data_IF_029466034016
#
_entry.id   IF_029466034016
#
_cell.length_a   1.000
_cell.length_b   1.000
_cell.length_c   1.000
_cell.angle_alpha   90.00
_cell.angle_beta   90.00
_cell.angle_gamma   90.00
#
_symmetry.space_group_name_H-M   'P 1'
#
loop_
_entity.id
_entity.type
_entity.pdbx_description
1 polymer ?
#
# COMPACT_ATOMS: atom_id res chain seq x y z
N UNK A 1 34.65 -30.96 50.08
CA UNK A 1 33.22 -30.78 49.52
C UNK A 1 32.78 -29.89 49.27
N UNK A 2 32.94 -29.68 48.04
CA UNK A 2 32.76 -28.46 47.77
C UNK A 2 31.88 -28.09 46.30
N UNK A 3 30.81 -27.43 46.46
CA UNK A 3 29.74 -27.56 45.86
C UNK A 3 30.33 -26.12 44.65
N UNK A 4 30.05 -26.82 43.72
CA UNK A 4 30.21 -25.91 42.69
C UNK A 4 29.02 -24.64 42.28
N UNK A 5 29.14 -23.64 42.19
CA UNK A 5 27.56 -22.44 42.30
C UNK A 5 27.99 -22.51 40.66
N UNK A 6 26.93 -23.14 40.36
CA UNK A 6 26.45 -23.07 38.78
C UNK A 6 25.99 -21.43 38.23
N UNK A 7 26.91 -21.13 37.83
CA UNK A 7 27.05 -19.39 36.97
C UNK A 7 26.25 -19.88 35.69
N UNK A 8 25.24 -20.40 35.52
CA UNK A 8 24.60 -20.34 34.63
C UNK A 8 23.92 -18.84 34.27
N UNK A 9 24.13 -18.35 32.99
CA UNK A 9 23.89 -16.81 32.68
C UNK A 9 21.95 -17.72 32.12
N UNK A 10 21.52 -16.19 32.85
CA UNK A 10 19.93 -16.16 32.64
C UNK A 10 19.61 -16.01 30.69
N UNK A 11 19.34 -17.38 30.46
CA UNK A 11 18.93 -16.81 28.86
C UNK A 11 17.47 -15.52 28.88
N UNK A 12 17.69 -14.76 28.23
CA UNK A 12 17.52 -13.83 27.90
C UNK A 12 16.70 -14.59 26.42
N UNK A 13 16.11 -15.22 26.37
CA UNK A 13 15.40 -15.77 24.92
C UNK A 13 14.68 -14.45 24.43
N UNK A 14 14.97 -14.70 22.81
CA UNK A 14 13.62 -13.67 21.91
C UNK A 14 12.83 -13.36 22.79
N UNK A 15 12.62 -12.47 23.76
CA UNK A 15 11.06 -11.50 23.75
C UNK A 15 10.17 -12.16 23.12
N UNK A 16 9.06 -12.70 23.92
CA UNK A 16 8.00 -13.54 23.04
C UNK A 16 7.00 -12.32 22.39
N UNK A 17 6.98 -11.07 22.48
CA UNK A 17 6.76 -10.02 22.29
C UNK A 17 7.78 -9.18 21.25
N UNK A 18 9.01 -9.33 21.22
CA UNK A 18 9.69 -9.46 19.86
C UNK A 18 8.96 -9.96 18.27
N UNK A 19 8.35 -10.40 18.29
CA UNK A 19 7.02 -10.22 17.45
C UNK A 19 6.96 -8.94 17.20
N UNK A 20 7.69 -8.13 17.24
CA UNK A 20 7.65 -6.83 16.75
C UNK A 20 7.44 -7.02 14.76
N UNK A 21 6.12 -6.11 14.41
CA UNK A 21 5.98 -6.78 13.06
C UNK A 21 6.39 -4.88 13.08
N UNK A 22 7.83 -4.70 12.71
CA UNK A 22 9.02 -3.90 13.31
C UNK A 22 8.35 -2.47 12.75
N UNK A 23 8.43 -1.64 14.26
CA UNK A 23 8.83 -0.36 13.98
C UNK A 23 8.33 0.19 12.90
N UNK A 24 6.37 0.15 13.03
CA UNK A 24 5.97 0.49 12.06
C UNK A 24 5.72 2.16 11.72
N UNK A 25 6.84 2.05 10.16
CA UNK A 25 7.67 3.50 9.43
C UNK A 25 6.22 4.08 9.39
N UNK A 26 6.60 5.17 9.09
CA UNK A 26 4.97 5.84 9.05
C UNK A 26 4.96 6.46 7.27
N UNK A 27 3.94 6.43 7.19
CA UNK A 27 3.50 6.18 5.31
C UNK A 27 4.69 6.73 4.41
N UNK A 28 4.47 5.47 3.61
CA UNK A 28 5.31 5.62 1.92
C UNK A 28 4.54 7.01 1.67
N UNK A 29 5.66 8.05 0.65
CA UNK A 29 5.30 9.30 -0.18
C UNK A 29 5.92 8.35 -1.31
N UNK A 30 5.67 7.83 -2.29
CA UNK A 30 6.30 7.75 -3.54
C UNK A 30 6.88 8.60 -4.21
N UNK A 31 6.21 9.75 -4.61
CA UNK A 31 7.15 10.55 -5.40
C UNK A 31 8.30 11.06 -4.34
N UNK A 32 8.65 11.18 -3.37
CA UNK A 32 9.71 11.48 -2.79
C UNK A 32 11.12 10.27 -2.84
N UNK A 33 10.65 9.40 -3.18
CA UNK A 33 11.84 7.79 -3.08
C UNK A 33 12.90 8.02 -4.14
N UNK A 34 13.91 7.39 -4.20
CA UNK A 34 15.09 7.21 -5.13
C UNK A 34 14.59 6.19 -5.80
N UNK A 35 15.06 6.13 -6.96
CA UNK A 35 14.80 4.80 -8.02
C UNK A 35 14.51 3.46 -7.22
N UNK A 36 16.08 3.36 -6.74
CA UNK A 36 15.89 1.95 -6.07
C UNK A 36 15.08 2.18 -5.06
N UNK A 37 14.86 3.09 -3.72
CA UNK A 37 14.05 2.51 -2.66
C UNK A 37 12.62 2.12 -3.53
N UNK A 38 12.30 3.07 -4.64
CA UNK A 38 11.08 2.71 -5.19
C UNK A 38 10.70 1.24 -5.85
N UNK A 39 12.13 0.79 -6.47
CA UNK A 39 11.81 -0.41 -6.72
C UNK A 39 11.87 -1.60 -5.57
N UNK A 40 12.47 -1.10 -4.27
CA UNK A 40 12.37 -2.16 -3.13
C UNK A 40 11.49 -2.14 -3.08
N UNK A 41 10.47 -1.08 -2.67
CA UNK A 41 9.34 -0.90 -1.71
C UNK A 41 8.51 -1.37 -2.89
N UNK A 42 8.38 -1.59 -4.19
CA UNK A 42 7.42 -2.04 -5.08
C UNK A 42 7.38 -3.59 -4.85
N UNK A 43 8.85 -4.46 -4.62
CA UNK A 43 8.59 -5.39 -4.63
C UNK A 43 7.90 -5.91 -3.32
N UNK A 44 8.07 -5.56 -2.35
CA UNK A 44 7.67 -5.97 -1.10
C UNK A 44 6.33 -5.66 -1.29
N UNK A 45 5.79 -4.28 -1.51
CA UNK A 45 4.15 -4.21 -1.63
C UNK A 45 3.49 -5.53 -2.80
N UNK A 46 4.05 -5.73 -3.96
CA UNK A 46 3.77 -7.10 -4.76
C UNK A 46 3.78 -8.21 -4.24
N UNK A 47 4.37 -8.51 -3.18
CA UNK A 47 3.98 -10.02 -2.74
C UNK A 47 3.23 -9.67 -1.98
N UNK A 48 3.02 -9.00 -1.27
CA UNK A 48 2.37 -8.19 -0.09
C UNK A 48 0.42 -8.35 -0.69
N UNK A 49 0.64 -7.93 -2.04
CA UNK A 49 -1.06 -7.65 -3.12
C UNK A 49 -1.37 -9.25 -3.09
N UNK A 50 0.12 -10.19 -3.65
CA UNK A 50 -0.44 -11.44 -4.12
C UNK A 50 -0.85 -11.90 -3.11
N UNK A 51 -0.64 -11.89 -1.90
CA UNK A 51 -1.32 -12.45 -0.33
C UNK A 51 -3.10 -12.02 -0.44
N UNK A 52 -3.12 -10.76 -0.70
CA UNK A 52 -4.35 -10.30 -0.33
C UNK A 52 -5.38 -10.89 -1.64
N UNK A 53 -4.80 -10.86 -2.36
CA UNK A 53 -5.92 -11.17 -3.66
C UNK A 53 -5.86 -12.59 -3.37
N UNK A 54 -4.64 -13.10 -3.05
CA UNK A 54 -5.42 -14.99 -3.09
C UNK A 54 -6.38 -15.04 -1.40
N UNK A 55 -6.19 -14.11 -0.47
CA UNK A 55 -6.75 -14.31 0.51
C UNK A 55 -8.31 -13.65 0.55
N UNK A 56 -8.25 -12.84 -0.20
CA UNK A 56 -9.41 -12.00 -0.57
C UNK A 56 -10.62 -12.52 -1.77
N UNK A 57 -9.70 -13.05 -2.34
CA UNK A 57 -10.34 -13.66 -3.41
C UNK A 57 -10.76 -12.04 -4.80
N UNK A 58 -9.93 -11.38 -4.68
CA UNK A 58 -9.56 -9.79 -5.37
C UNK A 58 -9.94 -10.30 -7.09
N UNK A 59 -11.23 -9.50 -7.64
CA UNK A 59 -11.18 -9.81 -8.84
C UNK A 59 -10.39 -9.30 -10.11
N UNK A 60 -9.61 -9.03 -11.40
CA UNK A 60 -9.04 -8.20 -12.16
C UNK A 60 -9.84 -7.24 -12.17
N UNK A 61 -11.53 -6.98 -11.78
CA UNK A 61 -12.29 -5.85 -12.08
C UNK A 61 -11.94 -4.63 -11.19
N UNK A 62 -11.84 -5.56 -9.85
CA UNK A 62 -11.56 -4.46 -8.82
C UNK A 62 -9.92 -4.52 -8.34
N UNK A 63 -8.90 -5.37 -9.40
CA UNK A 63 -7.83 -4.51 -8.89
C UNK A 63 -6.81 -5.28 -10.39
N UNK A 64 -6.53 -4.54 -11.34
CA UNK A 64 -5.75 -4.78 -12.71
C UNK A 64 -5.08 -5.59 -12.53
N UNK A 65 -3.96 -6.67 -13.25
CA UNK A 65 -2.96 -7.46 -13.42
C UNK A 65 -1.70 -5.83 -13.54
N UNK A 66 -2.28 -4.64 -14.18
CA UNK A 66 -1.06 -4.18 -14.62
C UNK A 66 -1.06 -2.60 -13.22
N UNK A 67 -2.05 -3.29 -12.12
CA UNK A 67 -1.77 -1.93 -10.92
C UNK A 67 -0.47 -1.36 -10.43
N UNK A 68 0.24 -2.34 -10.62
CA UNK A 68 1.63 -1.41 -10.15
C UNK A 68 2.40 -0.52 -10.77
N UNK A 69 1.45 -0.27 -12.22
CA UNK A 69 2.19 0.31 -13.18
C UNK A 69 1.14 1.98 -13.24
N UNK A 70 -0.13 1.86 -12.35
CA UNK A 70 -1.07 2.56 -11.80
C UNK A 70 -0.42 3.72 -10.52
N UNK A 71 0.11 4.84 -10.93
CA UNK A 71 0.68 5.31 -9.21
C UNK A 71 -0.57 5.72 -8.31
N UNK A 72 -1.66 5.67 -8.38
CA UNK A 72 -3.15 6.02 -7.70
C UNK A 72 -3.22 4.83 -6.69
N UNK A 73 -3.30 3.20 -7.44
CA UNK A 73 -3.52 2.11 -6.85
C UNK A 73 -2.43 1.79 -6.27
N UNK A 74 -1.02 2.10 -6.33
CA UNK A 74 0.23 2.04 -5.77
C UNK A 74 -0.14 2.72 -4.39
N UNK A 75 -0.42 4.09 -4.41
CA UNK A 75 -0.60 4.86 -3.10
C UNK A 75 -1.93 3.56 -2.25
N UNK A 76 -2.88 3.25 -2.67
CA UNK A 76 -4.56 2.97 -2.23
C UNK A 76 -3.69 1.18 -1.38
N UNK A 77 -2.64 0.84 -2.28
CA UNK A 77 -2.39 -0.61 -1.52
C UNK A 77 -1.65 -0.06 -0.46
N UNK A 78 -0.51 0.61 -0.42
CA UNK A 78 0.44 0.78 0.22
C UNK A 78 -0.06 1.41 1.58
N UNK A 79 -0.78 2.28 1.31
CA UNK A 79 -1.61 2.99 2.74
C UNK A 79 -2.23 1.32 3.42
N UNK A 80 -2.84 1.00 2.40
CA UNK A 80 -3.79 -0.73 2.84
C UNK A 80 -2.87 -1.68 3.72
N UNK A 81 -1.96 -1.57 3.29
CA UNK A 81 -1.03 -2.76 3.75
C UNK A 81 -0.79 -1.43 4.84
N UNK A 82 0.16 -0.68 5.35
CA UNK A 82 0.13 0.00 6.43
C UNK A 82 -0.76 -0.12 7.55
N UNK A 83 -2.14 0.25 7.35
CA UNK A 83 -3.13 0.46 7.67
C UNK A 83 -3.63 -1.60 8.48
N UNK A 84 -2.95 -2.50 7.56
CA UNK A 84 -2.80 -3.73 8.34
C UNK A 84 -2.02 -4.26 9.40
N UNK A 85 -0.78 -3.35 8.88
CA UNK A 85 0.38 -3.50 9.82
C UNK A 85 0.15 -2.88 10.88
N UNK A 86 -0.17 -1.95 11.53
CA UNK A 86 -0.85 -1.04 12.28
C UNK A 86 -2.29 -2.00 13.15
N UNK A 87 -2.98 -2.31 12.13
CA UNK A 87 -4.39 -3.47 12.88
C UNK A 87 -3.68 -4.32 13.90
N UNK A 88 -2.82 -5.16 13.21
CA UNK A 88 -1.91 -6.63 14.09
C UNK A 88 -0.82 -6.34 14.63
N UNK A 89 -0.46 -4.81 15.03
CA UNK A 89 0.42 -4.67 16.44
C UNK A 89 0.04 -4.91 17.35
N UNK A 90 1.10 -5.37 18.51
CA UNK A 90 1.01 -5.82 19.65
C UNK A 90 0.17 -4.61 19.97
N UNK A 91 0.42 -3.60 20.16
CA UNK A 91 -0.11 -2.11 20.55
C UNK A 91 -1.69 -1.85 20.22
N UNK A 92 -2.47 -2.52 19.12
CA UNK A 92 -3.56 -2.39 18.69
C UNK A 92 -4.83 -2.84 19.54
N UNK A 93 -5.41 -2.05 19.88
CA UNK A 93 -6.55 -2.66 20.28
C UNK A 93 -7.02 -3.71 19.67
N UNK A 94 -8.27 -4.45 20.32
CA UNK A 94 -8.65 -6.01 19.96
C UNK A 94 -9.69 -5.79 18.76
N UNK A 95 -10.40 -4.27 18.93
CA UNK A 95 -11.24 -3.68 17.59
C UNK A 95 -10.32 -3.97 16.21
N UNK A 96 -9.34 -3.44 16.50
CA UNK A 96 -8.84 -2.86 14.92
C UNK A 96 -8.57 -3.44 13.87
N UNK A 97 -8.65 -5.12 14.15
CA UNK A 97 -9.21 -6.20 13.14
C UNK A 97 -10.10 -5.84 12.22
N UNK A 98 -11.40 -5.59 13.00
CA UNK A 98 -12.51 -4.91 12.56
C UNK A 98 -12.39 -3.72 10.99
N UNK A 99 -11.86 -2.86 12.20
CA UNK A 99 -11.05 -1.78 11.31
C UNK A 99 -10.64 -1.63 10.30
N UNK A 100 -9.32 -2.70 9.76
CA UNK A 100 -8.45 -2.86 9.21
C UNK A 100 -9.99 -3.43 7.84
N UNK A 101 -10.95 -4.84 8.23
CA UNK A 101 -11.74 -4.87 7.12
C UNK A 101 -12.79 -4.18 6.68
N UNK A 102 -13.10 -2.88 7.69
CA UNK A 102 -13.99 -2.10 6.90
C UNK A 102 -13.18 -0.88 5.94
N UNK A 103 -11.61 -0.52 6.41
CA UNK A 103 -10.80 -0.08 4.96
C UNK A 103 -10.20 -0.88 4.07
N UNK A 104 -10.19 -2.05 4.08
CA UNK A 104 -10.18 -3.11 2.93
C UNK A 104 -11.69 -2.74 2.28
N UNK A 105 -12.61 -2.92 2.64
CA UNK A 105 -13.91 -2.62 1.67
C UNK A 105 -14.05 -1.25 0.93
N UNK A 106 -13.62 -0.51 1.40
CA UNK A 106 -13.22 1.14 1.32
C UNK A 106 -12.30 1.26 0.06
N UNK A 107 -11.35 0.59 0.23
CA UNK A 107 -9.89 0.32 -0.94
C UNK A 107 -10.79 -0.49 -1.86
N UNK A 108 -10.92 -1.76 -1.92
CA UNK A 108 -11.61 -1.90 -2.88
C UNK A 108 -12.66 -1.21 -3.91
N UNK A 109 -13.60 -0.66 -3.22
CA UNK A 109 -14.43 0.63 -4.40
C UNK A 109 -13.62 1.45 -4.53
N UNK A 110 -12.38 2.18 -4.00
CA UNK A 110 -11.17 2.78 -4.85
C UNK A 110 -10.89 2.31 -6.05
N UNK A 111 -10.02 1.58 -5.70
CA UNK A 111 -9.50 0.62 -6.81
C UNK A 111 -10.12 0.36 -7.88
N UNK A 112 -11.27 -0.21 -7.24
CA UNK A 112 -12.55 -0.16 -9.01
C UNK A 112 -12.73 0.86 -9.41
N UNK A 113 -13.19 1.92 -8.79
CA UNK A 113 -13.31 3.07 -9.33
C UNK A 113 -12.04 3.67 -10.50
N UNK A 114 -10.88 3.59 -9.57
CA UNK A 114 -9.38 4.33 -9.93
C UNK A 114 -9.46 3.22 -11.35
N UNK A 115 -9.66 1.99 -11.58
CA UNK A 115 -9.65 1.10 -12.54
C UNK A 115 -10.60 1.62 -13.28
N UNK A 116 -11.45 1.55 -13.38
CA UNK A 116 -12.41 1.97 -14.89
C UNK A 116 -12.00 3.11 -14.98
N UNK A 117 -11.31 3.89 -14.76
CA UNK A 117 -10.60 5.43 -15.11
C UNK A 117 -9.54 5.17 -16.16
N UNK A 118 -8.89 4.20 -16.04
CA UNK A 118 -7.36 3.64 -16.77
C UNK A 118 -7.87 3.11 -18.24
N UNK A 119 -9.40 2.76 -18.41
CA UNK A 119 -9.22 1.98 -19.41
C UNK A 119 -8.09 0.81 -19.87
N UNK A 120 -7.81 0.14 -18.76
CA UNK A 120 -6.72 -1.02 -19.21
C UNK A 120 -7.69 -2.06 -19.57
N UNK A 121 -7.13 -3.15 -20.26
CA UNK A 121 -7.80 -4.19 -20.65
C UNK A 121 -6.84 -5.33 -19.34
N UNK A 122 -7.67 -6.77 -19.58
CA UNK A 122 -6.64 -7.70 -18.91
C UNK A 122 -5.77 -7.80 -20.24
N UNK A 123 -5.57 -7.24 -21.29
CA UNK A 123 -4.47 -7.66 -21.92
C UNK A 123 -3.54 -7.09 -22.15
N UNK A 124 -4.43 -5.46 -22.23
CA UNK A 124 -3.53 -4.08 -22.88
C UNK A 124 -3.83 -3.14 -21.18
N UNK A 125 -2.71 -2.40 -21.22
CA UNK A 125 -2.37 -1.32 -20.60
C UNK A 125 -2.52 0.09 -21.10
N UNK A 126 -3.27 0.92 -20.53
CA UNK A 126 -2.99 2.41 -20.90
C UNK A 126 -2.53 3.53 -19.86
N UNK A 127 -1.14 4.15 -20.24
CA UNK A 127 -1.06 5.27 -19.28
C UNK A 127 -2.08 6.11 -19.17
N UNK A 128 -1.91 6.57 -17.89
CA UNK A 128 -2.66 7.48 -17.71
C UNK A 128 -3.03 8.81 -18.26
N UNK A 129 -3.97 9.47 -18.86
CA UNK A 129 -4.00 10.77 -19.69
C UNK A 129 -4.19 11.67 -18.86
N UNK A 130 -3.15 12.79 -18.54
CA UNK A 130 -2.84 13.60 -17.78
C UNK A 130 -3.72 14.98 -18.43
N UNK A 131 -4.52 15.50 -18.24
CA UNK A 131 -5.06 16.54 -18.46
C UNK A 131 -4.27 17.46 -18.96
N UNK A 132 -5.38 17.90 -19.70
CA UNK A 132 -3.89 19.08 -20.49
C UNK A 132 -4.02 20.53 -19.48
N UNK A 133 -4.62 20.52 -18.91
CA UNK A 133 -4.30 21.88 -17.97
C UNK A 133 -3.23 21.56 -16.80
N UNK A 134 -3.16 20.22 -16.69
CA UNK A 134 -2.06 20.01 -15.14
C UNK A 134 -0.36 19.98 -16.40
N UNK A 135 -0.45 19.99 -17.65
CA UNK A 135 0.82 20.29 -18.05
C UNK A 135 0.75 21.53 -18.63
N UNK A 136 -0.22 22.55 -18.89
CA UNK A 136 -0.14 23.86 -19.26
C UNK A 136 0.78 24.35 -18.64
N UNK A 137 1.64 25.86 -18.88
CA UNK A 137 2.40 25.98 -18.26
C UNK A 137 1.59 27.29 -17.50
N UNK A 138 1.81 27.94 -16.47
CA UNK A 138 1.03 29.00 -16.16
C UNK A 138 0.02 30.09 -16.72
N UNK A 139 1.09 30.42 -17.85
CA UNK A 139 -0.09 31.72 -18.45
C UNK A 139 -0.68 31.03 -19.21
N UNK A 140 -1.00 29.55 -19.48
CA UNK A 140 -1.49 29.39 -21.17
C UNK A 140 -2.36 28.14 -20.63
N UNK A 141 -3.20 28.26 -18.96
CA UNK A 141 -4.27 27.74 -18.02
C UNK A 141 -5.55 27.77 -19.12
N UNK A 142 -5.72 29.26 -19.07
CA UNK A 142 -6.95 29.89 -19.62
C UNK A 142 -7.29 29.48 -21.17
N UNK A 143 -6.39 29.00 -21.88
CA UNK A 143 -6.46 28.74 -22.98
C UNK A 143 -6.39 27.49 -23.43
N UNK A 144 -6.35 26.73 -22.20
CA UNK A 144 -6.50 25.30 -22.69
C UNK A 144 -7.46 24.58 -21.70
N UNK A 145 -8.41 25.96 -20.87
CA UNK A 145 -9.82 24.51 -20.19
C UNK A 145 -10.43 24.54 -21.11
N UNK A 146 -11.17 23.97 -21.52
CA UNK A 146 -12.82 23.62 -22.23
C UNK A 146 -13.04 25.14 -21.60
N UNK A 147 -14.11 25.53 -22.41
CA UNK A 147 -14.92 26.86 -22.28
C UNK A 147 -16.42 25.68 -21.94
N UNK A 148 -16.50 26.00 -20.59
CA UNK A 148 -17.59 25.42 -19.75
C UNK A 148 -18.41 26.79 -20.06
N UNK A 149 -19.60 26.56 -21.21
CA UNK A 149 -20.75 27.36 -21.14
C UNK A 149 -21.57 26.97 -19.87
N UNK A 150 -22.01 28.38 -19.14
CA UNK A 150 -22.61 27.97 -17.88
C UNK A 150 -24.35 28.56 -18.81
#
# INVERSE_FOLDING_TARGET
MTAAANDEPLDFGVDPFDRTFGQLRGPIHWPSLTATESASRMSELRDWVRLLVTRFGLEPRTLPPCWARHPAMVEILSALRDHERASYADTAPPTAAMDWLRALRDAQLLLAETGARTQCTIHEHRNQAVPPWATANPGDIDSVAPQCSF
#
